data_IF_198226100009
#
_entry.id   IF_198226100009
#
_cell.length_a   1.000
_cell.length_b   1.000
_cell.length_c   1.000
_cell.angle_alpha   90.00
_cell.angle_beta   90.00
_cell.angle_gamma   90.00
#
_symmetry.space_group_name_H-M   'P 1'
#
loop_
_entity.id
_entity.type
_entity.pdbx_description
1 polymer ?
#
# COMPACT_ATOMS: atom_id res chain seq x y z
N UNK A 1 62.56 -106.37 59.99
CA UNK A 1 62.85 -105.65 59.06
C UNK A 1 61.67 -105.48 58.43
N UNK A 2 60.66 -106.26 57.97
CA UNK A 2 59.24 -106.30 57.33
C UNK A 2 58.50 -105.41 58.15
N UNK A 3 57.89 -105.16 59.49
CA UNK A 3 57.25 -104.53 60.25
C UNK A 3 57.31 -103.04 60.03
N UNK A 4 58.77 -102.46 59.80
CA UNK A 4 58.97 -101.32 59.82
C UNK A 4 58.54 -100.45 58.09
N UNK A 5 58.75 -101.35 57.12
CA UNK A 5 58.80 -101.06 56.00
C UNK A 5 57.24 -101.02 55.73
N UNK A 6 56.87 -101.87 56.02
CA UNK A 6 55.20 -101.55 56.06
C UNK A 6 54.11 -100.89 56.64
N UNK A 7 55.27 -100.46 58.28
CA UNK A 7 54.62 -99.00 58.73
C UNK A 7 54.96 -97.60 58.00
N UNK A 8 55.95 -97.96 57.18
CA UNK A 8 56.43 -96.39 56.50
C UNK A 8 55.62 -96.25 55.47
N UNK A 9 55.14 -97.15 54.98
CA UNK A 9 54.40 -97.41 53.28
C UNK A 9 53.03 -97.29 54.07
N UNK A 10 52.32 -97.55 55.18
CA UNK A 10 51.01 -97.13 55.46
C UNK A 10 50.67 -95.59 55.70
N UNK A 11 52.27 -95.04 56.33
CA UNK A 11 52.37 -93.28 56.49
C UNK A 11 52.31 -92.52 55.17
N UNK A 12 53.11 -92.53 54.43
CA UNK A 12 52.99 -92.51 53.13
C UNK A 12 51.51 -92.34 52.49
N UNK A 13 50.84 -93.57 52.45
CA UNK A 13 49.27 -93.49 51.68
C UNK A 13 48.51 -92.47 52.31
N UNK A 14 48.72 -92.53 54.21
CA UNK A 14 47.77 -91.69 54.55
C UNK A 14 48.34 -90.21 54.18
N UNK A 15 49.30 -89.60 54.07
CA UNK A 15 50.07 -88.50 53.69
C UNK A 15 49.61 -88.25 52.72
N UNK A 16 49.54 -89.30 51.26
CA UNK A 16 48.81 -88.89 50.06
C UNK A 16 47.46 -88.51 49.94
N UNK A 17 46.34 -89.42 50.93
CA UNK A 17 45.35 -89.54 50.65
C UNK A 17 45.32 -87.90 51.48
N UNK A 18 45.77 -87.42 52.81
CA UNK A 18 45.69 -86.50 53.47
C UNK A 18 46.07 -85.13 52.29
N UNK A 19 46.90 -85.23 51.57
CA UNK A 19 47.43 -84.23 50.31
C UNK A 19 46.17 -84.56 49.22
N UNK A 20 45.67 -85.55 48.69
CA UNK A 20 44.48 -85.71 48.35
C UNK A 20 43.38 -84.88 48.47
N UNK A 21 42.72 -85.17 49.52
CA UNK A 21 42.12 -84.41 50.08
C UNK A 21 41.74 -83.27 50.30
N UNK A 22 43.18 -82.96 50.82
CA UNK A 22 43.40 -80.57 50.72
C UNK A 22 43.20 -80.29 49.22
N UNK A 23 43.94 -81.41 48.22
CA UNK A 23 43.70 -80.74 46.83
C UNK A 23 41.98 -80.50 46.83
N UNK A 24 41.01 -81.42 46.81
CA UNK A 24 40.03 -81.79 46.49
C UNK A 24 38.94 -80.80 47.76
N UNK A 25 39.17 -80.03 48.95
CA UNK A 25 38.97 -78.91 49.32
C UNK A 25 39.07 -77.46 48.85
N UNK A 26 40.64 -77.67 48.59
CA UNK A 26 40.71 -76.34 47.49
C UNK A 26 40.35 -76.37 46.49
N UNK A 27 40.19 -77.11 45.54
CA UNK A 27 38.61 -77.05 44.18
C UNK A 27 37.78 -76.64 44.98
N UNK A 28 37.24 -77.35 45.51
CA UNK A 28 35.25 -76.64 46.30
C UNK A 28 35.85 -75.70 46.74
N UNK A 29 36.65 -75.25 47.19
CA UNK A 29 36.66 -73.44 47.88
C UNK A 29 37.17 -72.59 46.22
N UNK A 30 37.90 -73.30 45.20
CA UNK A 30 38.23 -71.97 44.24
C UNK A 30 36.71 -72.49 43.28
N UNK A 31 35.88 -73.38 43.14
CA UNK A 31 34.78 -73.73 42.37
C UNK A 31 33.98 -72.50 42.99
N UNK A 32 33.56 -72.48 44.32
CA UNK A 32 32.60 -71.61 44.96
C UNK A 32 32.88 -70.01 44.60
N UNK A 33 34.24 -69.58 45.30
CA UNK A 33 34.89 -68.34 44.60
C UNK A 33 34.70 -68.03 43.20
N UNK A 34 34.54 -68.91 42.17
CA UNK A 34 34.50 -68.84 40.84
C UNK A 34 32.56 -68.84 40.60
N UNK A 35 31.72 -69.44 41.53
CA UNK A 35 30.54 -68.98 41.39
C UNK A 35 29.90 -67.78 41.82
N UNK A 36 30.81 -67.49 43.15
CA UNK A 36 30.56 -65.91 43.83
C UNK A 36 30.78 -65.23 42.67
N UNK A 37 32.06 -64.68 42.00
CA UNK A 37 32.36 -63.97 40.97
C UNK A 37 31.37 -63.69 39.95
N UNK A 38 31.04 -64.74 39.27
CA UNK A 38 29.80 -64.95 37.94
C UNK A 38 28.88 -64.36 39.00
N UNK A 39 28.07 -64.53 39.93
CA UNK A 39 26.95 -63.84 40.39
C UNK A 39 27.40 -62.57 40.45
N UNK A 40 28.59 -61.86 41.09
CA UNK A 40 28.43 -60.75 40.99
C UNK A 40 28.41 -60.29 39.81
N UNK A 41 28.76 -60.36 38.68
CA UNK A 41 28.90 -59.81 37.10
C UNK A 41 27.29 -60.04 36.82
N UNK A 42 26.59 -60.69 36.87
CA UNK A 42 26.22 -61.41 36.53
C UNK A 42 24.70 -59.88 37.03
N UNK A 43 24.83 -59.93 38.15
CA UNK A 43 24.07 -58.84 38.84
C UNK A 43 24.18 -57.29 38.44
N UNK A 44 25.39 -57.07 38.26
CA UNK A 44 25.86 -55.82 37.31
C UNK A 44 25.67 -56.03 36.07
N UNK A 45 25.56 -56.86 35.03
CA UNK A 45 25.23 -56.75 33.80
C UNK A 45 23.56 -56.60 33.64
N UNK A 46 22.71 -57.21 35.01
CA UNK A 46 21.60 -56.77 35.27
C UNK A 46 20.92 -55.83 35.70
N UNK A 47 21.48 -54.68 36.54
CA UNK A 47 21.72 -53.39 36.88
C UNK A 47 21.99 -52.88 35.32
N UNK A 48 22.76 -52.68 34.65
CA UNK A 48 23.20 -52.05 33.56
C UNK A 48 22.03 -52.15 32.95
N UNK A 49 21.35 -53.14 31.98
CA UNK A 49 20.46 -53.34 31.64
C UNK A 49 19.34 -52.49 32.28
N UNK A 50 18.87 -52.53 33.68
CA UNK A 50 18.16 -51.75 34.23
C UNK A 50 17.94 -50.47 33.79
N UNK A 51 19.35 -49.76 34.54
CA UNK A 51 19.34 -48.12 34.03
C UNK A 51 19.40 -47.91 32.57
N UNK A 52 19.61 -48.61 31.46
CA UNK A 52 19.28 -48.59 29.93
C UNK A 52 18.17 -48.49 29.86
N UNK A 53 17.34 -49.61 30.22
CA UNK A 53 15.53 -49.21 29.66
C UNK A 53 15.31 -47.82 30.44
N UNK A 54 15.28 -47.69 31.57
CA UNK A 54 14.71 -46.61 32.36
C UNK A 54 15.28 -45.09 31.34
N UNK A 55 16.87 -45.03 31.05
CA UNK A 55 16.97 -43.94 30.27
C UNK A 55 16.60 -43.74 28.86
N UNK A 56 16.61 -45.20 28.45
CA UNK A 56 15.48 -45.00 27.06
C UNK A 56 13.69 -44.51 27.32
N UNK A 57 13.21 -45.25 28.42
CA UNK A 57 12.25 -44.91 28.73
C UNK A 57 11.78 -42.97 28.80
N UNK A 58 12.85 -42.90 29.91
CA UNK A 58 12.71 -40.68 29.80
C UNK A 58 13.16 -40.51 28.80
N UNK A 59 14.42 -40.49 27.77
CA UNK A 59 14.13 -39.79 26.57
C UNK A 59 13.00 -39.63 25.49
N UNK A 60 12.21 -41.44 25.68
CA UNK A 60 11.20 -41.27 25.00
C UNK A 60 10.14 -40.60 25.20
N UNK A 61 9.63 -40.53 26.95
CA UNK A 61 8.87 -39.52 27.16
C UNK A 61 8.95 -38.05 26.55
N UNK A 62 10.21 -37.53 27.23
CA UNK A 62 10.88 -36.09 26.72
C UNK A 62 10.84 -35.68 25.15
N UNK A 63 10.73 -37.07 24.28
CA UNK A 63 10.30 -36.80 23.13
C UNK A 63 9.18 -36.43 22.87
N UNK A 64 7.89 -36.98 23.11
CA UNK A 64 6.60 -36.82 23.43
C UNK A 64 6.07 -36.14 23.80
N UNK A 65 6.77 -35.23 25.18
CA UNK A 65 6.49 -33.88 25.34
C UNK A 65 6.98 -32.85 24.42
N UNK A 66 7.98 -33.03 23.95
CA UNK A 66 8.31 -31.61 22.88
C UNK A 66 7.53 -31.81 21.83
N UNK A 67 7.02 -33.06 21.55
CA UNK A 67 6.09 -33.37 19.88
C UNK A 67 4.48 -32.96 20.28
N UNK A 68 4.64 -33.16 21.28
CA UNK A 68 3.01 -32.47 22.08
C UNK A 68 3.21 -30.64 22.14
N UNK A 69 4.43 -30.35 22.85
CA UNK A 69 4.30 -29.01 22.85
C UNK A 69 4.43 -28.75 21.48
N UNK A 70 4.96 -29.12 20.56
CA UNK A 70 5.00 -28.46 19.07
C UNK A 70 3.99 -28.65 18.65
N UNK A 71 3.22 -29.86 18.98
CA UNK A 71 1.26 -29.63 18.08
C UNK A 71 0.80 -28.26 18.74
N UNK A 72 0.80 -28.45 20.26
CA UNK A 72 0.03 -27.57 20.66
C UNK A 72 0.49 -25.86 19.86
N UNK A 73 1.89 -25.29 19.72
CA UNK A 73 2.36 -24.31 19.38
C UNK A 73 1.62 -23.82 17.87
N UNK A 74 1.34 -24.66 17.41
CA UNK A 74 0.53 -24.96 15.83
C UNK A 74 -0.46 -24.74 16.00
N UNK A 75 -1.58 -24.94 16.81
CA UNK A 75 -2.70 -24.86 16.95
C UNK A 75 -3.21 -23.72 17.03
N UNK A 76 -2.07 -23.31 18.04
CA UNK A 76 -2.07 -21.50 18.95
C UNK A 76 -1.72 -21.03 17.40
N UNK A 77 -1.15 -20.87 16.51
CA UNK A 77 -0.76 -20.34 15.73
C UNK A 77 -1.80 -20.06 14.04
N UNK A 78 -2.21 -21.26 14.58
CA UNK A 78 -3.65 -21.87 13.56
C UNK A 78 -5.01 -20.63 14.17
N UNK A 79 -5.11 -20.68 15.48
CA UNK A 79 -6.53 -19.84 16.33
C UNK A 79 -6.07 -18.34 15.85
N UNK A 80 -5.29 -18.03 16.29
CA UNK A 80 -4.44 -16.78 16.09
C UNK A 80 -4.96 -16.20 14.59
N UNK A 81 -4.28 -17.33 13.69
CA UNK A 81 -4.80 -17.06 12.24
C UNK A 81 -5.99 -16.87 11.60
N UNK A 82 -6.77 -17.75 12.11
CA UNK A 82 -8.16 -17.44 12.14
C UNK A 82 -9.38 -16.62 12.78
N UNK A 83 -8.80 -15.60 14.46
CA UNK A 83 -9.14 -14.43 14.62
C UNK A 83 -8.97 -13.06 13.63
N UNK A 84 -7.45 -13.21 13.27
CA UNK A 84 -7.13 -12.29 12.38
C UNK A 84 -7.86 -12.65 11.11
N UNK A 85 -8.29 -13.28 10.62
CA UNK A 85 -9.24 -13.72 9.37
C UNK A 85 -10.63 -12.88 9.44
N UNK A 86 -11.35 -13.30 11.17
CA UNK A 86 -12.50 -12.73 11.81
C UNK A 86 -12.53 -11.14 11.43
N UNK A 87 -11.28 -10.79 11.94
CA UNK A 87 -10.79 -9.05 11.81
C UNK A 87 -10.64 -8.49 10.71
N UNK A 88 -10.54 -9.05 9.53
CA UNK A 88 -10.39 -8.80 8.39
C UNK A 88 -11.86 -8.52 7.74
N UNK A 89 -12.61 -10.42 7.78
CA UNK A 89 -13.94 -10.08 7.38
C UNK A 89 -14.77 -8.99 8.17
N UNK A 90 -14.54 -8.78 9.71
CA UNK A 90 -15.56 -8.04 10.24
C UNK A 90 -14.94 -6.48 9.67
N UNK A 91 -13.66 -5.85 9.17
CA UNK A 91 -13.25 -4.84 8.50
C UNK A 91 -14.06 -5.25 7.19
N UNK A 92 -14.16 -6.02 6.60
CA UNK A 92 -14.50 -5.78 4.92
C UNK A 92 -16.15 -5.76 5.27
N UNK A 93 -17.02 -6.20 6.59
CA UNK A 93 -18.50 -6.17 6.84
C UNK A 93 -18.54 -4.69 6.85
N UNK A 94 -17.63 -3.96 7.64
CA UNK A 94 -17.65 -2.65 7.71
C UNK A 94 -17.93 -1.54 7.02
N UNK A 95 -16.74 -2.17 5.55
CA UNK A 95 -16.45 -1.87 4.26
C UNK A 95 -17.40 -1.67 3.50
N UNK A 96 -18.35 -3.10 3.74
CA UNK A 96 -19.52 -3.38 2.90
C UNK A 96 -21.07 -2.66 3.45
N UNK A 97 -21.15 -2.32 4.97
CA UNK A 97 -21.68 -1.74 5.16
C UNK A 97 -21.73 -0.17 4.50
N UNK A 98 -20.39 0.47 4.43
CA UNK A 98 -20.67 2.01 3.81
C UNK A 98 -20.12 1.71 2.37
N UNK A 99 -20.16 1.05 1.91
CA UNK A 99 -20.24 0.37 0.36
C UNK A 99 -22.39 0.65 -0.26
N UNK A 100 -22.66 -0.18 0.79
CA UNK A 100 -23.92 -0.16 0.97
C UNK A 100 -24.85 0.58 1.60
N UNK A 101 -24.21 1.52 2.29
CA UNK A 101 -24.67 3.09 2.23
C UNK A 101 -24.78 4.45 1.25
N UNK A 102 -23.12 3.90 1.20
CA UNK A 102 -22.92 4.90 -0.03
C UNK A 102 -24.03 4.49 -1.62
N UNK A 103 -23.82 3.17 -1.99
CA UNK A 103 -24.97 3.26 -2.93
C UNK A 103 -26.59 3.07 -2.30
N UNK A 104 -27.08 2.67 -1.19
CA UNK A 104 -28.04 2.91 -0.72
C UNK A 104 -28.08 4.48 -1.25
N UNK A 105 -27.42 5.57 -0.92
CA UNK A 105 -27.35 7.01 -1.48
C UNK A 105 -27.66 6.85 -3.15
N UNK A 106 -26.63 6.46 -3.35
CA UNK A 106 -26.51 6.03 -5.33
C UNK A 106 -28.05 5.74 -5.54
N UNK A 107 -28.38 5.18 -4.84
CA UNK A 107 -29.91 4.12 -5.43
C UNK A 107 -31.01 5.22 -5.15
N UNK A 108 -30.93 6.18 -4.23
CA UNK A 108 -32.12 7.13 -3.46
C UNK A 108 -31.70 8.42 -4.69
N UNK A 109 -30.38 8.81 -5.14
CA UNK A 109 -30.03 9.69 -6.06
C UNK A 109 -30.52 9.51 -7.29
N UNK A 110 -30.34 7.90 -7.71
CA UNK A 110 -30.58 7.09 -8.96
C UNK A 110 -32.26 6.97 -8.73
N UNK A 111 -33.05 6.39 -7.90
CA UNK A 111 -34.37 5.96 -7.63
C UNK A 111 -35.01 6.85 -8.00
N UNK A 112 -35.26 8.16 -8.32
CA UNK A 112 -36.51 8.31 -8.66
C UNK A 112 -36.65 8.12 -10.36
N UNK A 113 -36.40 7.10 -11.14
CA UNK A 113 -36.71 6.42 -12.57
C UNK A 113 -37.45 5.55 -12.81
N UNK A 114 -38.24 4.95 -11.48
CA UNK A 114 -38.74 3.51 -11.90
C UNK A 114 -40.29 3.60 -10.89
N UNK A 115 -40.90 4.18 -10.62
CA UNK A 115 -42.26 4.06 -10.23
C UNK A 115 -43.19 5.19 -10.13
N UNK A 116 -43.98 5.70 -11.55
CA UNK A 116 -45.37 6.61 -11.19
C UNK A 116 -46.05 6.18 -12.45
N UNK A 117 -46.77 5.60 -12.75
CA UNK A 117 -47.84 6.15 -13.90
C UNK A 117 -48.94 6.76 -12.76
N UNK A 118 -48.95 7.66 -13.20
CA UNK A 118 -49.70 8.53 -12.35
C UNK A 118 -49.63 10.26 -12.36
N UNK A 119 -49.86 10.94 -13.87
CA UNK A 119 -49.81 12.50 -12.98
C UNK A 119 -49.54 12.79 -11.95
N UNK A 120 -48.02 13.26 -12.00
CA UNK A 120 -48.60 14.88 -11.42
C UNK A 120 -46.62 15.35 -11.90
N UNK A 121 -46.44 16.54 -11.72
CA UNK A 121 -45.22 17.42 -11.83
C UNK A 121 -44.14 16.44 -11.23
N UNK A 122 -43.07 16.11 -12.66
CA UNK A 122 -41.86 15.81 -12.78
C UNK A 122 -40.75 16.96 -12.13
N UNK A 123 -41.00 18.16 -11.99
CA UNK A 123 -40.41 19.46 -11.97
C UNK A 123 -39.94 19.35 -10.15
N UNK A 124 -40.73 19.02 -9.13
CA UNK A 124 -40.18 18.77 -7.93
C UNK A 124 -39.60 18.62 -7.20
N UNK A 125 -39.22 16.83 -7.85
CA UNK A 125 -38.43 15.77 -7.22
C UNK A 125 -37.16 15.58 -7.56
N UNK A 126 -36.07 16.58 -8.34
CA UNK A 126 -35.48 16.82 -8.52
C UNK A 126 -34.17 17.71 -7.76
N UNK A 127 -34.76 18.68 -7.13
CA UNK A 127 -34.48 19.21 -6.46
C UNK A 127 -34.00 19.33 -4.94
N UNK A 128 -33.74 17.83 -4.31
CA UNK A 128 -33.43 17.53 -3.09
C UNK A 128 -32.27 16.30 -3.29
N UNK A 129 -31.70 15.58 -4.19
CA UNK A 129 -30.80 15.12 -4.55
C UNK A 129 -29.73 15.82 -4.34
N UNK A 130 -29.64 17.22 -5.47
CA UNK A 130 -28.18 17.45 -5.38
C UNK A 130 -27.71 18.47 -4.56
N UNK A 131 -28.56 19.22 -3.57
CA UNK A 131 -28.23 19.54 -2.67
C UNK A 131 -27.86 19.02 -1.10
N UNK A 132 -28.04 17.90 -1.26
CA UNK A 132 -27.75 16.53 -0.15
C UNK A 132 -26.26 15.93 -1.02
N UNK A 133 -26.05 16.01 -2.52
CA UNK A 133 -24.84 15.65 -2.99
C UNK A 133 -23.83 16.47 -2.30
N UNK A 134 -24.04 18.09 -3.01
CA UNK A 134 -23.46 19.09 -2.28
C UNK A 134 -22.64 18.99 -1.00
N UNK A 135 -23.97 18.92 -0.02
CA UNK A 135 -23.53 18.98 1.59
C UNK A 135 -22.70 17.41 2.15
N UNK A 136 -22.89 16.45 1.18
CA UNK A 136 -22.13 15.32 1.23
C UNK A 136 -20.58 15.18 1.09
N UNK A 137 -20.63 16.47 -0.08
CA UNK A 137 -19.03 16.48 -0.99
C UNK A 137 -18.01 17.86 -0.30
N UNK A 138 -19.15 18.00 0.22
CA UNK A 138 -18.38 19.94 1.12
C UNK A 138 -19.56 20.14 2.19
N UNK A 139 -18.95 19.63 3.45
CA UNK A 139 -19.87 19.34 4.88
C UNK A 139 -20.70 20.51 5.06
N UNK A 140 -21.08 21.43 4.16
CA UNK A 140 -21.54 22.35 4.64
C UNK A 140 -22.58 23.02 3.67
N UNK A 141 -23.07 24.59 3.55
CA UNK A 141 -23.49 25.01 2.44
C UNK A 141 -22.47 25.58 1.42
N UNK A 142 -22.66 25.51 0.26
CA UNK A 142 -21.07 25.77 -0.72
C UNK A 142 -20.79 27.69 -0.54
N UNK A 143 -21.41 28.35 0.10
CA UNK A 143 -21.44 29.72 0.68
C UNK A 143 -20.43 29.94 1.75
N UNK A 144 -20.51 28.85 2.14
CA UNK A 144 -19.30 28.79 3.84
C UNK A 144 -17.52 28.49 3.37
N UNK A 145 -17.93 27.44 2.13
CA UNK A 145 -16.47 27.79 1.45
C UNK A 145 -16.00 28.50 0.13
N UNK A 146 -17.07 29.86 0.20
CA UNK A 146 -16.47 30.84 -0.66
C UNK A 146 -15.62 31.80 0.72
N UNK A 147 -14.51 32.09 0.00
CA UNK A 147 -14.21 33.13 0.34
C UNK A 147 -14.15 34.51 0.57
N UNK A 148 -13.36 35.49 1.55
CA UNK A 148 -13.37 36.84 1.10
C UNK A 148 -13.40 37.31 -0.39
N UNK A 149 -12.55 36.56 -1.18
CA UNK A 149 -12.48 37.41 -2.66
C UNK A 149 -13.52 36.49 -3.65
N UNK A 150 -14.21 35.89 -3.02
CA UNK A 150 -15.48 35.10 -3.33
C UNK A 150 -16.99 36.55 -3.21
N UNK A 151 -17.12 37.41 -2.40
CA UNK A 151 -17.79 37.87 -1.17
C UNK A 151 -18.86 39.01 -2.68
N UNK A 152 -18.09 38.96 -3.61
CA UNK A 152 -18.80 39.30 -5.12
C UNK A 152 -19.75 38.76 -6.16
N UNK A 153 -20.14 37.35 -5.62
CA UNK A 153 -20.58 36.60 -6.04
C UNK A 153 -21.90 37.13 -6.23
N UNK A 154 -22.40 36.88 -7.58
CA UNK A 154 -23.51 37.71 -7.65
C UNK A 154 -25.18 36.41 -8.55
N UNK A 155 -24.25 35.71 -8.60
CA UNK A 155 -25.23 34.17 -8.84
C UNK A 155 -24.50 33.12 -8.83
N UNK A 156 -25.34 31.69 -8.10
CA UNK A 156 -25.02 30.58 -7.92
C UNK A 156 -25.59 29.15 -8.76
N UNK A 157 -25.11 28.65 -9.98
CA UNK A 157 -25.98 28.12 -10.59
C UNK A 157 -25.19 26.29 -10.45
N UNK A 158 -26.45 25.58 -9.78
CA UNK A 158 -26.06 24.30 -9.59
C UNK A 158 -25.87 23.70 -11.37
N UNK A 159 -25.05 22.77 -11.44
CA UNK A 159 -24.64 22.22 -12.71
C UNK A 159 -24.29 20.57 -12.63
N UNK A 160 -24.80 19.88 -11.65
CA UNK A 160 -24.59 18.79 -11.91
C UNK A 160 -25.08 17.99 -13.14
N UNK A 161 -24.29 17.11 -13.50
CA UNK A 161 -24.72 15.98 -14.37
C UNK A 161 -24.33 14.92 -14.29
N UNK A 162 -25.59 14.04 -14.49
CA UNK A 162 -25.71 12.23 -13.85
C UNK A 162 -24.34 11.70 -13.92
N UNK A 163 -23.73 11.68 -15.42
CA UNK A 163 -23.23 11.05 -15.81
C UNK A 163 -22.01 11.13 -15.36
N UNK A 164 -21.69 12.60 -15.40
CA UNK A 164 -20.59 13.03 -14.61
C UNK A 164 -20.32 12.98 -13.12
N UNK A 165 -21.44 12.79 -12.38
CA UNK A 165 -21.61 12.64 -10.68
C UNK A 165 -21.63 10.73 -11.07
N UNK A 166 -21.53 9.89 -12.00
CA UNK A 166 -21.79 8.61 -12.01
C UNK A 166 -20.15 8.13 -11.75
N UNK A 167 -19.19 8.64 -12.65
CA UNK A 167 -17.88 8.90 -13.06
C UNK A 167 -17.15 9.16 -11.69
N UNK A 168 -17.45 10.63 -11.27
CA UNK A 168 -16.94 10.96 -9.62
C UNK A 168 -17.28 10.15 -8.65
N UNK A 169 -18.03 9.22 -8.37
CA UNK A 169 -18.45 8.18 -7.42
C UNK A 169 -17.42 7.05 -7.42
N UNK A 170 -17.65 6.21 -8.66
CA UNK A 170 -16.58 5.51 -9.06
C UNK A 170 -15.37 5.44 -9.00
N UNK A 171 -14.52 6.83 -9.00
CA UNK A 171 -13.34 7.22 -8.62
C UNK A 171 -13.22 7.60 -7.79
N UNK A 172 -13.91 7.43 -6.65
CA UNK A 172 -14.20 7.99 -5.32
C UNK A 172 -14.32 6.58 -4.47
N UNK A 173 -15.23 6.16 -4.83
CA UNK A 173 -15.12 4.48 -4.08
C UNK A 173 -13.70 3.59 -4.46
N UNK A 174 -13.20 4.07 -5.80
CA UNK A 174 -11.98 3.62 -5.98
C UNK A 174 -10.63 3.67 -5.02
N UNK A 175 -10.71 5.34 -4.66
CA UNK A 175 -9.37 5.58 -3.59
C UNK A 175 -10.22 5.42 -2.31
N UNK A 176 -11.26 5.15 -2.09
CA UNK A 176 -11.53 5.05 -0.45
C UNK A 176 -11.25 3.53 -0.31
N UNK A 177 -11.29 2.32 -1.52
CA UNK A 177 -10.78 0.97 -1.45
C UNK A 177 -9.25 0.71 -1.07
N UNK A 178 -7.99 2.11 -1.81
CA UNK A 178 -7.12 2.08 -1.92
C UNK A 178 -6.74 2.36 -1.06
N UNK A 179 -6.99 3.74 -0.41
CA UNK A 179 -6.26 4.37 0.76
C UNK A 179 -6.93 4.33 2.14
N UNK A 180 -8.27 3.98 2.05
CA UNK A 180 -8.97 3.97 3.18
C UNK A 180 -10.17 4.76 3.12
N UNK A 181 -11.46 4.53 3.69
CA UNK A 181 -12.65 5.37 4.15
C UNK A 181 -12.79 6.26 4.58
N UNK A 182 -11.79 6.93 5.04
CA UNK A 182 -11.81 7.42 6.10
C UNK A 182 -10.34 8.65 5.55
N UNK A 183 -9.47 8.31 4.95
CA UNK A 183 -8.07 8.60 4.15
C UNK A 183 -8.56 9.77 4.02
N UNK A 184 -7.20 10.64 4.01
CA UNK A 184 -7.13 12.47 3.21
C UNK A 184 -6.91 12.47 2.39
N UNK A 185 -6.78 11.15 1.79
CA UNK A 185 -6.22 10.84 0.21
C UNK A 185 -7.55 10.85 -1.00
N UNK A 186 -8.58 10.08 -0.18
CA UNK A 186 -9.76 9.47 -0.19
C UNK A 186 -10.63 10.84 0.05
N UNK A 187 -10.36 12.14 0.67
CA UNK A 187 -11.24 12.64 1.19
C UNK A 187 -11.62 14.03 -0.10
N UNK A 188 -12.53 14.36 -0.45
CA UNK A 188 -12.94 15.26 -1.89
C UNK A 188 -12.67 16.39 -1.20
N UNK A 189 -11.89 17.35 -2.14
CA UNK A 189 -12.02 18.90 -1.60
C UNK A 189 -12.47 19.72 -2.61
N UNK A 190 -12.19 21.04 -2.01
CA UNK A 190 -13.18 21.98 -3.00
C UNK A 190 -11.87 22.21 -4.38
N UNK A 191 -12.36 22.85 -5.21
CA UNK A 191 -11.76 23.26 -6.36
C UNK A 191 -11.76 24.27 -7.35
N UNK A 192 -11.18 25.55 -7.70
CA UNK A 192 -12.39 26.55 -8.84
C UNK A 192 -11.38 25.92 -10.26
N UNK A 193 -12.37 26.28 -10.81
CA UNK A 193 -11.61 26.19 -12.08
C UNK A 193 -11.92 27.59 -13.28
N UNK A 194 -11.02 28.63 -13.77
CA UNK A 194 -11.45 29.60 -14.25
C UNK A 194 -11.24 29.00 -15.79
N UNK A 195 -11.90 29.53 -17.26
CA UNK A 195 -11.94 29.28 -18.23
C UNK A 195 -12.81 30.06 -19.13
N UNK A 196 -12.48 30.87 -20.29
CA UNK A 196 -13.60 31.43 -21.40
C UNK A 196 -14.81 30.95 -21.21
N UNK A 197 -15.72 32.02 -21.14
CA UNK A 197 -17.02 31.94 -21.52
C UNK A 197 -17.44 30.60 -22.35
N UNK A 198 -17.75 30.87 -23.39
CA UNK A 198 -17.50 29.97 -24.65
C UNK A 198 -17.32 28.63 -24.25
N UNK A 199 -15.94 28.15 -23.31
CA UNK A 199 -16.03 26.38 -23.39
C UNK A 199 -16.42 26.26 -21.89
N UNK A 200 -17.59 27.15 -21.05
CA UNK A 200 -18.51 26.53 -19.95
C UNK A 200 -19.76 25.53 -21.04
N UNK A 201 -20.14 25.96 -21.41
CA UNK A 201 -21.32 24.98 -22.08
C UNK A 201 -20.59 23.81 -22.31
N UNK A 202 -19.22 23.43 -22.96
CA UNK A 202 -19.36 22.32 -23.30
C UNK A 202 -18.04 21.34 -21.84
N UNK A 203 -17.74 22.05 -21.13
CA UNK A 203 -17.48 21.64 -19.96
C UNK A 203 -18.91 21.10 -18.58
N UNK A 204 -19.36 21.61 -19.12
CA UNK A 204 -20.92 21.64 -17.94
C UNK A 204 -21.35 20.09 -18.68
N UNK A 205 -21.35 19.83 -20.41
CA UNK A 205 -21.78 18.52 -20.93
C UNK A 205 -20.65 17.60 -20.63
N UNK A 206 -19.35 17.47 -20.69
CA UNK A 206 -18.11 16.56 -20.89
C UNK A 206 -17.69 16.40 -19.33
N UNK A 207 -17.91 17.58 -18.52
CA UNK A 207 -17.01 17.54 -17.83
C UNK A 207 -15.13 17.92 -17.84
N UNK A 208 -14.62 18.33 -16.77
CA UNK A 208 -13.03 18.86 -17.17
C UNK A 208 -12.51 17.54 -17.91
N UNK A 209 -11.71 17.63 -19.43
CA UNK A 209 -11.25 17.04 -19.32
C UNK A 209 -9.61 17.01 -19.89
N UNK A 210 -8.80 15.76 -19.66
CA UNK A 210 -7.25 15.81 -19.49
C UNK A 210 -7.05 16.14 -20.84
N UNK A 211 -6.09 17.52 -20.98
CA UNK A 211 -5.18 17.95 -21.99
C UNK A 211 -4.79 16.69 -23.02
N UNK A 212 -4.91 16.89 -24.27
CA UNK A 212 -4.47 15.92 -25.42
C UNK A 212 -5.29 14.88 -25.41
N UNK A 213 -6.59 14.48 -24.62
CA UNK A 213 -7.63 13.77 -24.98
C UNK A 213 -8.55 14.59 -25.24
N UNK A 214 -9.89 14.33 -26.79
CA UNK A 214 -10.81 14.77 -27.31
C UNK A 214 -10.63 16.18 -28.05
N UNK A 215 -9.37 16.23 -28.09
CA UNK A 215 -8.89 17.47 -28.70
C UNK A 215 -8.42 18.92 -28.43
N UNK A 216 -8.78 18.57 -26.38
CA UNK A 216 -8.57 19.41 -25.81
C UNK A 216 -7.26 20.01 -25.59
N UNK A 217 -6.50 21.18 -25.76
CA UNK A 217 -5.26 21.35 -25.36
C UNK A 217 -5.17 22.70 -24.28
N UNK A 218 -3.85 22.56 -23.86
CA UNK A 218 -3.67 23.63 -22.38
C UNK A 218 -3.80 24.86 -23.09
N UNK A 219 -4.08 25.86 -22.51
CA UNK A 219 -4.26 27.12 -22.58
C UNK A 219 -3.35 27.73 -22.83
N UNK A 220 -2.06 27.79 -21.84
CA UNK A 220 -1.20 28.80 -21.85
C UNK A 220 0.20 28.14 -22.47
N UNK A 221 0.31 26.69 -22.21
CA UNK A 221 1.62 25.58 -22.52
C UNK A 221 1.36 24.23 -22.60
N UNK A 222 2.69 23.47 -22.39
CA UNK A 222 2.14 21.83 -22.69
C UNK A 222 1.89 21.85 -20.84
N UNK A 223 1.57 22.52 -20.21
CA UNK A 223 1.62 22.20 -18.63
C UNK A 223 2.67 22.49 -17.92
N UNK A 224 2.49 23.25 -16.99
CA UNK A 224 4.03 23.81 -16.16
C UNK A 224 3.96 22.64 -15.26
N UNK A 225 2.99 21.63 -14.70
CA UNK A 225 3.37 21.09 -13.66
C UNK A 225 2.63 19.51 -14.00
N UNK A 226 2.67 19.33 -15.00
CA UNK A 226 2.55 18.19 -15.85
C UNK A 226 1.12 18.36 -16.54
N UNK A 227 0.58 17.50 -17.60
CA UNK A 227 -0.50 17.43 -18.86
C UNK A 227 -1.67 17.43 -18.06
N UNK A 228 -2.19 17.77 -17.06
CA UNK A 228 -2.98 17.53 -16.48
C UNK A 228 -4.30 18.90 -16.57
N UNK A 229 -5.58 18.51 -15.87
CA UNK A 229 -6.75 19.56 -15.60
C UNK A 229 -6.40 20.40 -14.33
N UNK A 230 -6.49 22.11 -14.55
CA UNK A 230 -5.83 22.70 -13.45
C UNK A 230 -6.85 23.38 -12.77
N UNK A 231 -6.84 23.05 -11.37
CA UNK A 231 -8.21 24.22 -10.77
C UNK A 231 -6.54 24.46 -9.69
N UNK A 232 -7.60 25.46 -8.73
CA UNK A 232 -7.00 26.26 -7.68
C UNK A 232 -7.68 25.81 -6.37
N UNK A 233 -7.31 25.88 -5.26
CA UNK A 233 -7.79 26.15 -3.79
C UNK A 233 -8.42 27.58 -3.51
N UNK A 234 -7.64 28.48 -4.47
CA UNK A 234 -8.07 29.68 -4.51
C UNK A 234 -8.77 30.18 -5.58
N UNK A 235 -9.77 30.93 -5.33
CA UNK A 235 -10.98 31.60 -6.16
C UNK A 235 -10.26 32.94 -7.66
N UNK A 236 -9.06 33.73 -6.58
CA UNK A 236 -8.88 34.51 -7.47
C UNK A 236 -7.82 34.19 -8.76
N UNK A 237 -6.74 33.50 -7.78
CA UNK A 237 -6.11 32.98 -8.71
C UNK A 237 -6.35 31.69 -10.13
N UNK A 238 -7.79 31.30 -10.02
CA UNK A 238 -8.41 30.76 -11.28
C UNK A 238 -9.17 32.33 -11.50
N UNK A 239 -9.71 32.88 -11.41
CA UNK A 239 -10.18 34.36 -11.93
C UNK A 239 -9.32 34.88 -13.02
N UNK A 240 -8.25 34.55 -12.78
CA UNK A 240 -7.11 35.40 -13.64
C UNK A 240 -7.27 34.13 -15.35
N UNK A 241 -7.81 33.12 -15.17
CA UNK A 241 -7.83 32.50 -16.24
C UNK A 241 -9.15 32.23 -17.03
N UNK A 242 -10.52 33.26 -16.11
CA UNK A 242 -11.65 33.02 -16.25
C UNK A 242 -11.91 33.77 -18.20
N UNK A 243 -11.04 34.39 -18.49
CA UNK A 243 -10.83 35.01 -19.71
C UNK A 243 -11.33 36.36 -19.25
N UNK A 244 -11.56 36.95 -18.36
CA UNK A 244 -12.62 38.29 -17.98
C UNK A 244 -14.31 38.46 -18.04
N UNK A 245 -14.55 36.77 -18.07
CA UNK A 245 -16.70 36.49 -18.24
C UNK A 245 -16.88 36.90 -16.58
N UNK A 246 -15.68 36.75 -15.66
CA UNK A 246 -16.59 36.64 -14.03
C UNK A 246 -16.72 35.38 -13.61
N UNK A 247 -16.73 34.37 -14.29
CA UNK A 247 -17.81 32.80 -14.14
C UNK A 247 -16.47 32.05 -13.37
N UNK A 248 -16.99 31.35 -12.63
CA UNK A 248 -15.69 30.18 -12.23
C UNK A 248 -16.54 29.34 -12.13
N UNK A 249 -16.02 27.97 -12.15
CA UNK A 249 -16.62 26.42 -11.68
C UNK A 249 -15.95 26.12 -10.27
N UNK A 250 -16.79 25.88 -9.63
CA UNK A 250 -16.54 25.15 -8.43
C UNK A 250 -16.60 23.80 -8.35
N UNK A 251 -15.82 23.03 -8.47
CA UNK A 251 -15.46 22.03 -8.29
C UNK A 251 -15.47 20.64 -7.15
N UNK A 252 -15.79 19.57 -7.15
CA UNK A 252 -15.36 18.41 -5.83
C UNK A 252 -13.97 17.65 -6.97
N UNK A 253 -13.55 17.90 -5.79
CA UNK A 253 -11.83 17.29 -6.54
C UNK A 253 -11.02 16.00 -5.84
N UNK A 254 -10.96 14.50 -6.28
CA UNK A 254 -10.25 13.79 -5.57
C UNK A 254 -8.50 13.91 -5.79
N UNK A 255 -8.28 14.50 -5.24
CA UNK A 255 -6.45 14.28 -5.27
C UNK A 255 -5.80 12.84 -5.46
N UNK A 256 -6.52 12.35 -4.47
CA UNK A 256 -5.81 11.05 -4.17
C UNK A 256 -4.10 11.43 -3.16
N UNK A 257 -3.01 10.55 -3.15
CA UNK A 257 -1.87 10.59 -3.40
C UNK A 257 -1.34 11.63 -3.93
N UNK A 258 -1.14 12.74 -3.37
CA UNK A 258 -0.81 14.05 -3.70
C UNK A 258 1.33 14.08 -3.67
N UNK A 259 1.41 14.02 -4.88
CA UNK A 259 2.97 14.79 -5.65
C UNK A 259 3.34 16.36 -5.51
N UNK A 260 4.09 16.48 -4.22
CA UNK A 260 4.25 18.15 -4.00
C UNK A 260 5.73 18.21 -5.17
N UNK A 261 5.25 18.83 -6.45
CA UNK A 261 6.21 19.69 -7.47
C UNK A 261 7.14 20.61 -6.64
N UNK A 262 8.90 20.37 -6.93
CA UNK A 262 9.62 20.68 -6.31
C UNK A 262 10.11 21.82 -7.77
N UNK A 263 9.45 21.39 -8.95
CA UNK A 263 10.31 22.43 -10.39
C UNK A 263 9.43 22.12 -11.34
N UNK A 264 9.29 22.93 -12.29
CA UNK A 264 8.35 23.02 -13.70
C UNK A 264 8.58 21.69 -14.26
N UNK A 265 7.36 21.21 -14.54
CA UNK A 265 7.48 19.22 -14.72
C UNK A 265 6.44 19.61 -16.50
N UNK A 266 6.88 20.69 -17.24
CA UNK A 266 6.35 20.68 -18.49
C UNK A 266 5.92 19.53 -18.84
N UNK A 267 4.10 19.36 -19.26
CA UNK A 267 3.92 18.61 -20.06
C UNK A 267 3.92 16.52 -19.66
N UNK A 268 4.26 16.81 -18.41
CA UNK A 268 4.80 15.42 -17.85
C UNK A 268 3.45 14.97 -17.16
N UNK A 269 3.31 13.29 -17.77
CA UNK A 269 2.46 12.31 -16.85
C UNK A 269 2.76 12.80 -15.51
N UNK A 270 1.34 11.82 -14.71
CA UNK A 270 1.21 11.62 -13.35
C UNK A 270 2.48 10.73 -12.57
N UNK A 271 3.06 11.52 -11.98
CA UNK A 271 4.31 10.81 -11.00
C UNK A 271 3.90 9.28 -10.88
N UNK A 272 4.40 8.68 -10.72
CA UNK A 272 4.21 6.72 -10.54
C UNK A 272 4.28 6.98 -9.76
N UNK A 273 2.97 6.15 -8.55
CA UNK A 273 2.67 5.86 -7.24
C UNK A 273 2.05 7.64 -6.74
N UNK A 274 1.22 8.45 -7.42
CA UNK A 274 0.77 9.40 -7.03
C UNK A 274 -0.60 9.52 -7.78
N UNK A 275 -1.74 10.24 -7.58
CA UNK A 275 -2.76 10.39 -8.61
C UNK A 275 -3.06 11.70 -8.97
N UNK A 276 -2.27 12.61 -7.99
CA UNK A 276 -2.47 13.89 -8.42
C UNK A 276 -1.11 14.82 -8.61
N UNK A 277 -0.84 16.30 -8.85
CA UNK A 277 0.29 16.97 -8.76
C UNK A 277 -0.02 18.19 -8.11
N UNK A 278 0.11 18.68 -7.41
CA UNK A 278 0.41 20.29 -6.51
C UNK A 278 1.37 21.01 -6.82
N UNK A 279 1.30 22.39 -7.25
CA UNK A 279 2.67 23.13 -7.54
C UNK A 279 2.93 23.11 -5.98
N UNK A 280 4.85 24.01 -6.21
CA UNK A 280 5.16 23.85 -4.97
C UNK A 280 4.98 24.79 -4.09
N UNK A 281 3.70 25.98 -4.25
CA UNK A 281 3.12 27.45 -3.46
C UNK A 281 1.61 26.75 -3.30
N UNK A 282 1.00 25.59 -3.82
CA UNK A 282 0.11 24.70 -3.08
C UNK A 282 -1.08 25.36 -4.01
N UNK A 283 -1.16 26.80 -4.33
CA UNK A 283 -1.77 27.03 -5.03
C UNK A 283 -2.20 26.74 -6.79
N UNK A 284 -1.88 25.55 -7.13
CA UNK A 284 -2.36 24.78 -8.43
C UNK A 284 -2.43 23.09 -7.99
N UNK A 285 -4.06 23.22 -8.26
CA UNK A 285 -3.88 21.13 -8.46
C UNK A 285 -4.23 20.81 -10.06
N UNK A 286 -3.03 19.74 -10.27
CA UNK A 286 -3.44 19.22 -11.28
C UNK A 286 -3.52 17.96 -11.75
N UNK A 287 -4.55 17.31 -12.32
CA UNK A 287 -5.45 16.10 -12.12
C UNK A 287 -5.23 15.18 -13.10
N UNK A 288 -5.02 13.85 -13.35
CA UNK A 288 -4.68 13.08 -14.34
C UNK A 288 -5.91 12.12 -15.11
N UNK A 289 -7.14 12.26 -14.54
CA UNK A 289 -8.34 11.60 -14.67
C UNK A 289 -9.41 12.32 -14.31
N UNK A 290 -9.96 12.81 -15.75
CA UNK A 290 -11.71 13.31 -15.60
C UNK A 290 -12.62 13.29 -14.73
N UNK A 291 -12.44 11.72 -14.34
CA UNK A 291 -13.15 11.21 -13.30
C UNK A 291 -13.22 12.04 -11.90
N UNK A 292 -11.17 12.04 -11.56
CA UNK A 292 -11.20 13.03 -10.42
C UNK A 292 -11.83 14.55 -10.05
N UNK A 293 -13.13 15.24 -11.59
CA UNK A 293 -13.04 16.30 -10.91
C UNK A 293 -14.41 16.15 -11.17
N UNK A 294 -15.49 16.88 -10.44
CA UNK A 294 -17.05 16.71 -10.77
C UNK A 294 -17.32 17.82 -11.00
N UNK A 295 -17.62 19.53 -11.71
CA UNK A 295 -18.19 20.58 -12.06
C UNK A 295 -19.52 20.50 -10.76
N UNK A 296 -19.79 21.74 -9.63
CA UNK A 296 -20.84 21.12 -9.14
C UNK A 296 -21.38 22.57 -9.56
N UNK A 297 -21.00 23.97 -9.28
CA UNK A 297 -21.33 25.01 -9.87
C UNK A 297 -20.91 25.86 -10.59
N UNK A 298 -21.30 26.60 -11.33
CA UNK A 298 -20.84 27.84 -11.97
C UNK A 298 -21.24 29.39 -11.18
N UNK A 299 -20.00 29.79 -10.85
CA UNK A 299 -20.44 30.93 -10.20
C UNK A 299 -20.18 31.96 -10.97
N UNK A 300 -21.17 33.65 -10.49
CA UNK A 300 -20.67 34.63 -11.31
C UNK A 300 -20.29 35.80 -10.39
N UNK A 301 -19.23 36.36 -10.70
CA UNK A 301 -18.37 37.51 -9.74
C UNK A 301 -18.77 38.99 -10.42
N UNK A 302 -19.13 39.71 -9.40
CA UNK A 302 -19.36 40.80 -10.07
C UNK A 302 -18.28 41.93 -10.73
N UNK A 303 -17.31 41.82 -9.94
CA UNK A 303 -15.86 42.91 -10.70
C UNK A 303 -15.22 42.29 -11.98
N UNK A 304 -15.86 41.65 -12.07
CA UNK A 304 -15.18 41.32 -13.84
C UNK A 304 -16.03 41.59 -14.96
N UNK A 305 -17.06 42.42 -14.81
CA UNK A 305 -18.06 42.66 -15.69
C UNK A 305 -17.41 43.85 -16.94
N UNK A 306 -16.73 44.69 -15.63
CA UNK A 306 -15.77 45.83 -16.82
C UNK A 306 -13.94 46.31 -16.54
N UNK A 307 -13.61 45.11 -17.55
CA UNK A 307 -12.07 45.76 -18.44
C UNK A 307 -12.36 44.88 -19.32
N UNK A 308 -12.44 45.85 -20.74
CA UNK A 308 -11.78 45.07 -22.14
C UNK A 308 -10.08 45.22 -21.86
N UNK A 309 -10.07 44.01 -22.22
CA UNK A 309 -8.55 43.33 -22.16
C UNK A 309 -7.67 43.72 -23.20
N UNK A 310 -6.75 44.21 -23.35
CA UNK A 310 -5.67 44.14 -24.57
C UNK A 310 -5.60 42.94 -25.46
N UNK A 311 -6.11 43.40 -26.51
CA UNK A 311 -5.52 41.64 -27.56
C UNK A 311 -3.74 41.63 -27.18
N UNK A 312 -3.62 40.39 -26.89
CA UNK A 312 -1.80 39.96 -26.96
C UNK A 312 -1.44 40.59 -25.86
N UNK A 313 -1.44 39.42 -24.26
CA UNK A 313 -0.86 39.74 -23.37
C UNK A 313 0.51 39.10 -23.55
N UNK A 314 1.89 39.95 -22.99
CA UNK A 314 3.07 39.16 -22.89
C UNK A 314 2.79 37.95 -21.84
N UNK A 315 4.03 37.22 -21.91
CA UNK A 315 4.38 36.47 -20.40
C UNK A 315 4.26 36.69 -19.32
N UNK A 316 3.37 36.70 -18.44
CA UNK A 316 3.41 36.53 -16.88
C UNK A 316 4.48 36.55 -16.15
N UNK A 317 5.48 37.11 -15.63
CA UNK A 317 6.36 37.00 -14.31
C UNK A 317 6.01 37.66 -13.43
N UNK A 318 6.05 36.36 -12.54
CA UNK A 318 5.70 36.28 -11.04
C UNK A 318 6.93 36.42 -10.44
N UNK A 319 6.42 38.05 -9.66
CA UNK A 319 7.41 38.79 -9.13
C UNK A 319 7.65 38.29 -7.35
N UNK A 320 7.88 36.55 -7.58
CA UNK A 320 8.07 36.23 -6.05
C UNK A 320 9.18 35.65 -5.25
N UNK A 321 10.48 35.86 -6.65
CA UNK A 321 11.88 36.17 -6.70
C UNK A 321 13.14 36.82 -6.27
N UNK A 322 12.68 37.79 -5.50
CA UNK A 322 13.70 39.31 -5.13
C UNK A 322 14.49 38.99 -4.23
N UNK A 323 14.58 38.10 -3.33
CA UNK A 323 15.21 38.40 -1.92
C UNK A 323 15.82 36.64 -1.63
N UNK A 324 16.75 36.66 -2.39
CA UNK A 324 18.11 35.69 -2.30
C UNK A 324 18.93 35.47 -3.14
N UNK A 325 19.66 37.23 -3.96
CA UNK A 325 20.64 37.20 -4.55
C UNK A 325 21.63 38.01 -3.66
N UNK A 326 22.35 37.84 -2.41
CA UNK A 326 23.36 38.43 -1.86
C UNK A 326 23.95 37.35 -1.17
N UNK A 327 25.06 36.26 -1.79
CA UNK A 327 26.15 36.04 -0.77
C UNK A 327 26.54 35.00 -2.04
N UNK A 328 28.17 34.89 -1.85
CA UNK A 328 28.60 33.62 -2.30
C UNK A 328 28.80 33.99 -4.11
N UNK A 329 29.48 35.55 -4.88
CA UNK A 329 30.83 35.74 -5.57
C UNK A 329 31.75 35.20 -5.13
N UNK A 330 32.49 33.82 -4.93
CA UNK A 330 33.94 33.71 -5.21
C UNK A 330 34.31 32.30 -5.51
N UNK A 331 34.46 31.65 -6.51
CA UNK A 331 35.79 30.36 -6.51
C UNK A 331 35.94 29.46 -7.27
N UNK A 332 36.37 29.49 -8.56
CA UNK A 332 36.78 28.68 -9.23
C UNK A 332 36.77 27.90 -10.61
N UNK A 333 37.06 27.66 -11.81
CA UNK A 333 37.23 26.49 -12.55
C UNK A 333 37.06 25.59 -13.30
N UNK A 334 37.15 26.01 -14.50
CA UNK A 334 36.90 24.42 -15.42
C UNK A 334 36.80 23.16 -15.07
N UNK A 335 35.37 22.30 -15.91
CA UNK A 335 35.93 21.40 -17.06
C UNK A 335 34.66 20.54 -17.54
N UNK A 336 34.88 20.54 -18.93
CA UNK A 336 33.79 19.71 -19.58
C UNK A 336 34.17 18.22 -19.28
N UNK A 337 33.69 17.12 -18.95
CA UNK A 337 33.57 15.92 -18.69
C UNK A 337 32.48 14.81 -18.91
N UNK A 338 30.92 15.40 -18.42
CA UNK A 338 30.45 14.82 -18.40
C UNK A 338 29.52 14.19 -19.34
N UNK A 339 29.57 14.87 -20.84
CA UNK A 339 29.28 14.50 -22.17
C UNK A 339 29.69 13.68 -22.81
N UNK A 340 31.00 13.55 -22.88
CA UNK A 340 31.65 12.44 -23.18
C UNK A 340 31.51 11.12 -22.83
N UNK A 341 31.13 10.80 -21.72
CA UNK A 341 30.72 9.44 -21.19
C UNK A 341 29.43 8.72 -21.84
N UNK A 342 28.38 9.42 -21.63
CA UNK A 342 27.14 8.99 -22.21
C UNK A 342 27.13 9.24 -23.74
N UNK A 343 28.07 9.76 -24.73
CA UNK A 343 28.15 9.64 -25.99
C UNK A 343 28.74 8.10 -26.10
N UNK A 344 29.96 7.89 -25.40
CA UNK A 344 30.37 6.30 -25.94
C UNK A 344 29.61 5.14 -25.34
N UNK A 345 28.77 5.35 -24.15
CA UNK A 345 27.86 4.37 -23.27
C UNK A 345 26.37 3.88 -24.50
N UNK A 346 25.87 5.22 -25.44
CA UNK A 346 25.15 5.03 -26.44
C UNK A 346 25.52 4.64 -27.26
N UNK A 347 26.74 4.52 -28.02
CA UNK A 347 27.29 3.77 -29.16
C UNK A 347 27.80 2.66 -28.80
N UNK A 348 28.04 2.07 -27.89
CA UNK A 348 27.81 0.77 -27.18
C UNK A 348 26.96 -0.04 -27.16
N UNK A 349 25.99 0.40 -26.58
CA UNK A 349 24.60 -0.56 -26.13
C UNK A 349 23.50 -0.33 -27.74
N UNK A 350 24.08 0.04 -28.86
CA UNK A 350 23.85 -0.07 -30.28
C UNK A 350 24.44 -1.06 -30.85
N UNK A 351 25.55 -1.15 -30.43
CA UNK A 351 26.37 -2.20 -31.66
C UNK A 351 26.23 -4.05 -30.71
N UNK A 352 25.88 -3.99 -29.06
CA UNK A 352 24.85 -5.01 -28.62
C UNK A 352 23.34 -4.90 -29.21
N UNK A 353 22.65 -4.58 -29.67
CA UNK A 353 21.58 -4.71 -29.67
C UNK A 353 21.81 -5.08 -31.22
N UNK A 354 22.51 -4.37 -32.20
CA UNK A 354 22.85 -4.99 -33.34
C UNK A 354 23.07 -6.64 -33.91
N UNK A 355 24.20 -7.28 -32.84
CA UNK A 355 24.94 -8.33 -32.72
C UNK A 355 23.48 -9.33 -32.58
N UNK A 356 22.57 -8.77 -31.43
CA UNK A 356 21.96 -9.90 -31.06
C UNK A 356 20.66 -10.03 -32.51
N UNK A 357 20.31 -9.09 -33.32
CA UNK A 357 19.23 -9.55 -34.18
C UNK A 357 19.93 -10.39 -35.12
N UNK A 358 21.04 -10.15 -35.91
CA UNK A 358 21.13 -10.80 -37.21
C UNK A 358 21.69 -12.34 -36.69
N UNK A 359 21.24 -13.28 -35.49
CA UNK A 359 21.76 -14.16 -35.07
C UNK A 359 20.70 -15.56 -35.69
N UNK A 360 19.57 -15.37 -36.32
CA UNK A 360 18.36 -16.04 -37.19
C UNK A 360 18.10 -16.29 -38.42
N UNK A 361 18.88 -16.53 -39.06
CA UNK A 361 18.95 -16.75 -40.48
C UNK A 361 19.99 -18.15 -40.59
N UNK A 362 19.77 -19.65 -40.59
CA UNK A 362 20.57 -20.89 -41.21
C UNK A 362 20.83 -21.91 -39.69
N UNK A 363 19.70 -22.37 -39.87
CA UNK A 363 19.74 -23.76 -40.37
C UNK A 363 18.01 -24.74 -40.28
#
# INVERSE_FOLDING_TARGET
MERRDEEVARALQREEHERAADIERKDEQLAHLIAVQERRQEALRRRRRQEQTIAAADEARRRREADDAEYARTLQEQFDAEKKGDAEVKRMMELMEEEEASMSLIRQLLGHEKQFRGHHHAEDLMKHSDDQLCEALFAGNINEFLTEDTRQVTDIKRVLQVELVRRFMAKWLELKRTYGSYAEEARPRLGFHGTPEANIPNILQQGLLVPGTHGVINRTDDGYYGAGIYLSPDARTSLGYAGGCGKLLVCAVLMGRIYKCEDLMHGAPCTPGFDSHMSPCEGELILFEAAQVLPCFVITIASAVHRPMPTSAPPYQSTAHLTAKKAAKAKGGRTPKATAKLKRQRKLARRAQRAAKGGRKNK
#
